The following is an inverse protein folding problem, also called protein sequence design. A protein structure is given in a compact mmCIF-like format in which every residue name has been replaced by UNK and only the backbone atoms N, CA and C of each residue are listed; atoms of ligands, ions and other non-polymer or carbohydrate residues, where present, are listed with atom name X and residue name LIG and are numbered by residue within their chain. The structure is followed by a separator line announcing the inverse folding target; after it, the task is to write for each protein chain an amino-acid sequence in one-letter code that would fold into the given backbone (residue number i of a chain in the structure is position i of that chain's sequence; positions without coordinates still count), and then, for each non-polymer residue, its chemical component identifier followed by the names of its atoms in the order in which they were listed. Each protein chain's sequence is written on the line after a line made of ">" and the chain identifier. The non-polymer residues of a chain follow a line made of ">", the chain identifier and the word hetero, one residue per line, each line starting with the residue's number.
data_IF_564388655316
#
_entry.id   IF_564388655316
#
_cell.length_a   1.000
_cell.length_b   1.000
_cell.length_c   1.000
_cell.angle_alpha   90.00
_cell.angle_beta   90.00
_cell.angle_gamma   90.00
#
_symmetry.space_group_name_H-M   'P 1'
#
loop_
_entity.id
_entity.type
_entity.pdbx_description
1 polymer ?
#
# COMPACT_ATOMS: atom_id res chain seq x y z
N UNK A 1 17.90 -5.06 14.78
CA UNK A 1 16.94 -4.89 14.64
C UNK A 1 15.96 -4.07 13.57
N UNK A 2 15.20 -4.41 12.78
CA UNK A 2 14.40 -3.53 11.89
C UNK A 2 13.30 -3.76 12.42
N UNK A 3 12.75 -2.49 13.41
CA UNK A 3 11.56 -2.54 13.74
C UNK A 3 10.59 -2.09 13.06
N UNK A 4 9.49 -2.36 12.61
CA UNK A 4 8.29 -1.83 11.58
C UNK A 4 7.70 -0.70 12.78
N UNK A 5 8.60 -0.48 13.51
CA UNK A 5 8.15 0.54 14.13
C UNK A 5 8.05 2.22 13.80
N UNK A 6 7.40 3.26 13.59
CA UNK A 6 7.38 4.58 13.58
C UNK A 6 7.17 5.08 15.03
N UNK A 7 6.85 6.83 14.62
CA UNK A 7 6.56 7.43 15.61
C UNK A 7 5.06 7.74 16.34
N UNK A 8 4.16 7.10 15.40
CA UNK A 8 2.91 7.19 15.55
C UNK A 8 2.14 5.94 15.30
N UNK A 9 2.84 4.74 14.54
CA UNK A 9 2.88 3.21 14.07
C UNK A 9 3.57 2.62 13.96
N UNK A 10 2.44 1.10 14.43
CA UNK A 10 3.42 0.23 13.60
C UNK A 10 2.97 -0.50 12.49
N UNK A 11 4.07 -1.16 11.86
CA UNK A 11 3.53 -2.17 10.79
C UNK A 11 3.73 -3.55 11.37
N UNK A 12 2.29 -4.23 10.82
CA UNK A 12 2.24 -5.39 11.75
C UNK A 12 1.83 -6.49 10.66
N UNK A 13 1.65 -7.75 10.49
CA UNK A 13 1.59 -8.71 9.63
C UNK A 13 -0.41 -8.64 10.23
N UNK A 14 -0.19 -8.93 9.19
CA UNK A 14 -2.52 -9.80 8.94
C UNK A 14 -2.33 -10.73 10.21
N UNK A 15 -3.04 -10.64 11.14
CA UNK A 15 -3.81 -11.57 11.90
C UNK A 15 -5.43 -11.67 11.65
N UNK A 16 -5.86 -13.16 12.03
CA UNK A 16 -7.42 -13.32 11.83
C UNK A 16 -8.08 -12.39 12.52
N UNK A 17 -7.94 -11.48 13.73
CA UNK A 17 -8.82 -10.86 13.97
C UNK A 17 -9.07 -9.60 13.50
N UNK A 18 -8.27 -9.38 12.10
CA UNK A 18 -8.40 -8.22 11.04
C UNK A 18 -9.50 -8.64 10.32
N UNK A 19 -10.17 -9.37 10.15
CA UNK A 19 -11.30 -9.91 9.34
C UNK A 19 -12.21 -8.77 9.11
N UNK A 20 -12.94 -8.24 10.26
CA UNK A 20 -13.81 -7.13 10.19
C UNK A 20 -12.95 -5.69 9.70
N UNK A 21 -11.83 -5.53 10.44
CA UNK A 21 -11.21 -4.27 9.29
C UNK A 21 -10.95 -4.02 7.79
N UNK A 22 -10.98 -5.44 7.45
CA UNK A 22 -10.12 -5.97 5.82
C UNK A 22 -11.67 -5.80 5.27
N UNK A 23 -12.64 -6.31 5.99
CA UNK A 23 -14.36 -6.46 5.31
C UNK A 23 -14.65 -4.88 5.51
N UNK A 24 -14.13 -4.06 6.26
CA UNK A 24 -14.78 -3.06 5.97
C UNK A 24 -13.97 -1.97 4.89
N UNK A 25 -12.99 -2.30 5.15
CA UNK A 25 -11.86 -1.44 4.00
C UNK A 25 -12.04 -1.98 2.87
N UNK A 26 -12.06 -3.11 2.75
CA UNK A 26 -12.07 -3.85 1.03
C UNK A 26 -13.50 -3.17 0.19
N UNK A 27 -14.47 -3.41 1.20
CA UNK A 27 -16.11 -2.33 0.90
C UNK A 27 -16.32 -1.53 0.92
N UNK A 28 -15.43 -0.64 1.62
CA UNK A 28 -15.57 1.13 1.42
C UNK A 28 -15.20 1.42 -0.04
N UNK A 29 -16.50 1.99 -0.86
CA UNK A 29 -16.32 2.43 -1.93
C UNK A 29 -15.90 3.29 -2.48
N UNK A 30 -15.02 4.44 -1.67
CA UNK A 30 -14.10 5.48 -1.56
C UNK A 30 -12.42 5.04 -1.58
N UNK A 31 -12.50 3.88 -1.41
CA UNK A 31 -11.23 3.15 -1.51
C UNK A 31 -11.28 2.52 -3.63
N UNK A 32 -12.16 2.01 -3.58
CA UNK A 32 -12.43 1.06 -5.16
C UNK A 32 -11.93 1.96 -6.40
N UNK A 33 -11.90 2.90 -6.10
CA UNK A 33 -11.03 3.46 -7.13
C UNK A 33 -9.15 3.55 -7.73
N UNK A 34 -8.88 3.71 -5.55
CA UNK A 34 -7.22 3.29 -5.79
C UNK A 34 -6.86 1.91 -5.71
N UNK A 35 -7.94 1.00 -4.97
CA UNK A 35 -7.74 -0.01 -5.74
C UNK A 35 -7.91 -0.86 -6.95
N UNK A 36 -8.71 -0.78 -7.72
CA UNK A 36 -9.06 -0.75 -8.98
C UNK A 36 -10.13 -2.14 -8.47
N UNK A 37 -10.54 -2.13 -7.67
CA UNK A 37 -12.00 -2.98 -7.25
C UNK A 37 -13.13 -2.43 -7.94
N UNK A 38 -13.81 -3.89 -8.71
CA UNK A 38 -15.26 -3.50 -9.00
C UNK A 38 -16.41 -4.08 -8.55
N UNK A 39 -16.43 -5.13 -7.51
CA UNK A 39 -16.92 -5.69 -6.92
C UNK A 39 -16.82 -6.42 -5.31
N UNK A 40 -18.01 -6.27 -4.43
CA UNK A 40 -17.54 -6.29 -3.12
C UNK A 40 -17.14 -7.62 -3.15
N UNK A 41 -16.17 -7.54 -1.67
CA UNK A 41 -15.70 -9.12 -1.21
C UNK A 41 -16.72 -9.41 -0.08
N UNK A 42 -16.76 -10.92 0.20
CA UNK A 42 -17.39 -11.76 1.34
C UNK A 42 -16.89 -11.86 2.32
N UNK A 43 -17.00 -11.94 3.33
CA UNK A 43 -16.00 -12.84 4.80
C UNK A 43 -15.96 -14.09 4.58
N UNK A 44 -16.46 -14.71 3.91
CA UNK A 44 -15.87 -16.40 3.52
C UNK A 44 -14.40 -15.83 2.61
N UNK A 45 -14.23 -15.27 1.38
CA UNK A 45 -13.32 -15.03 0.71
C UNK A 45 -12.49 -14.14 0.98
N UNK A 46 -12.36 -13.34 1.93
CA UNK A 46 -11.26 -12.64 3.12
C UNK A 46 -10.68 -13.50 4.37
N UNK A 47 -11.69 -14.22 4.56
CA UNK A 47 -11.29 -14.99 5.58
C UNK A 47 -10.31 -16.30 4.81
N UNK A 48 -10.57 -16.38 3.89
CA UNK A 48 -9.25 -17.55 3.11
C UNK A 48 -8.13 -16.70 2.52
N UNK A 49 -8.14 -15.28 2.14
CA UNK A 49 -6.96 -14.67 2.01
C UNK A 49 -6.46 -14.46 3.28
N UNK A 50 -6.92 -14.22 4.57
CA UNK A 50 -5.93 -14.42 5.79
C UNK A 50 -5.54 -16.05 5.56
N UNK A 51 -6.16 -16.58 6.15
CA UNK A 51 -5.26 -18.12 6.38
C UNK A 51 -4.72 -18.46 4.90
N UNK A 52 -4.36 -17.50 4.09
CA UNK A 52 -3.12 -17.76 3.20
C UNK A 52 -2.04 -16.62 3.27
N UNK A 53 -2.54 -15.71 4.47
CA UNK A 53 -1.21 -15.09 4.45
C UNK A 53 0.29 -15.32 5.43
N UNK A 54 0.00 -16.69 5.05
CA UNK A 54 1.47 -17.27 5.60
C UNK A 54 2.17 -17.66 4.49
N UNK A 55 1.49 -17.47 3.31
CA UNK A 55 2.76 -17.74 2.08
C UNK A 55 3.73 -16.41 2.35
N UNK A 56 5.05 -16.74 1.81
CA UNK A 56 5.97 -15.96 2.02
C UNK A 56 5.71 -15.23 0.67
N UNK A 57 6.82 -13.79 0.17
CA UNK A 57 6.30 -13.02 -0.57
C UNK A 57 7.33 -13.51 -1.54
N UNK A 58 8.46 -15.01 -2.20
CA UNK A 58 8.50 -15.40 -3.32
C UNK A 58 7.57 -15.96 -3.44
N UNK A 59 6.44 -16.50 -3.05
CA UNK A 59 5.18 -17.39 -3.18
C UNK A 59 4.72 -16.48 -3.63
N UNK A 60 3.99 -15.81 -3.20
CA UNK A 60 2.75 -14.80 -3.05
C UNK A 60 3.10 -13.60 -4.61
N UNK A 61 3.96 -13.03 -4.60
CA UNK A 61 4.49 -11.83 -5.37
C UNK A 61 4.06 -10.90 -4.77
N UNK A 62 3.64 -10.45 -3.43
CA UNK A 62 3.26 -9.87 -2.66
C UNK A 62 3.18 -9.55 -1.32
N UNK A 63 3.03 -8.46 -0.50
CA UNK A 63 3.11 -8.61 0.84
C UNK A 63 2.05 -7.50 1.40
N UNK A 64 1.36 -7.68 2.38
CA UNK A 64 0.32 -6.40 3.09
C UNK A 64 0.70 -6.58 4.46
N UNK A 65 1.12 -4.93 4.38
CA UNK A 65 0.75 -5.51 6.58
C UNK A 65 0.02 -3.95 7.06
N UNK A 66 -0.62 -4.30 8.24
CA UNK A 66 -1.48 -3.58 8.36
C UNK A 66 -0.34 -2.04 9.39
N UNK A 67 -1.39 -0.93 9.09
CA UNK A 67 -0.87 0.51 9.94
C UNK A 67 -1.84 0.44 10.73
N UNK A 68 -1.01 -0.01 11.81
CA UNK A 68 -1.93 0.31 13.45
C UNK A 68 -1.09 1.69 14.23
N UNK A 69 -1.95 2.06 14.73
CA UNK A 69 -1.76 3.36 15.36
C UNK A 69 -1.46 2.58 16.25
N UNK A 70 -0.10 3.23 17.13
CA UNK A 70 0.72 3.25 17.97
C UNK A 70 -0.22 3.37 19.79
N UNK A 71 -0.99 4.17 19.95
CA UNK A 71 -1.90 4.39 21.03
C UNK A 71 -2.98 4.10 21.44
N UNK A 72 -3.42 3.68 20.46
CA UNK A 72 -4.85 2.61 20.70
C UNK A 72 -4.79 1.08 20.08
N UNK A 73 -3.74 0.71 19.57
CA UNK A 73 -3.41 -0.57 18.91
C UNK A 73 -4.77 -0.87 17.55
N UNK A 74 -5.26 0.16 17.18
CA UNK A 74 -5.98 0.10 16.36
C UNK A 74 -5.70 0.01 14.80
N UNK A 75 -6.43 -0.71 14.01
CA UNK A 75 -5.79 -0.95 12.49
C UNK A 75 -6.55 0.18 11.54
N UNK A 76 -5.47 1.25 11.18
CA UNK A 76 -6.24 2.10 10.45
C UNK A 76 -5.65 2.87 9.19
N UNK A 77 -5.15 1.36 8.40
CA UNK A 77 -4.92 1.51 7.14
C UNK A 77 -3.98 0.37 6.36
N UNK A 78 -3.58 0.19 5.52
CA UNK A 78 -2.47 -0.87 4.56
C UNK A 78 -1.33 -0.66 4.20
N UNK A 79 -0.54 -0.59 3.98
CA UNK A 79 0.82 -0.58 3.22
C UNK A 79 1.05 -1.91 2.33
N UNK A 80 0.60 -2.33 1.15
CA UNK A 80 1.50 -3.29 0.45
C UNK A 80 2.35 -2.92 -0.70
N UNK A 81 3.29 -4.15 -0.76
CA UNK A 81 3.66 -4.54 -1.81
C UNK A 81 3.29 -5.09 -2.46
N UNK A 82 3.23 -5.21 -3.96
CA UNK A 82 2.91 -5.75 -5.25
C UNK A 82 3.85 -6.05 -6.45
N UNK A 83 3.81 -7.03 -6.94
CA UNK A 83 4.68 -7.60 -8.48
C UNK A 83 6.13 -7.54 -7.86
N UNK A 84 6.22 -8.26 -6.89
CA UNK A 84 7.66 -8.00 -6.13
C UNK A 84 8.60 -9.68 -6.91
N UNK A 85 9.41 -9.08 -7.64
CA UNK A 85 10.49 -9.48 -8.51
C UNK A 85 12.06 -9.64 -7.66
N UNK A 86 12.29 -10.80 -7.51
CA UNK A 86 13.51 -10.69 -7.07
C UNK A 86 14.51 -10.71 -7.79
N UNK A 87 13.98 -11.25 -8.89
CA UNK A 87 15.61 -11.66 -9.99
C UNK A 87 15.60 -9.65 -10.23
N UNK A 88 14.94 -9.12 -10.87
CA UNK A 88 15.37 -7.49 -10.71
C UNK A 88 14.77 -6.77 -9.87
N UNK A 89 15.16 -7.16 -8.61
CA UNK A 89 14.88 -6.72 -7.41
C UNK A 89 14.29 -5.04 -7.19
N UNK A 90 12.58 -5.31 -7.62
CA UNK A 90 12.08 -4.40 -7.51
C UNK A 90 10.74 -4.83 -7.55
N UNK A 91 9.64 -3.95 -6.80
CA UNK A 91 8.10 -3.98 -6.01
C UNK A 91 7.33 -2.76 -6.41
N UNK A 92 6.15 -2.69 -6.59
CA UNK A 92 5.70 -2.09 -6.53
C UNK A 92 5.08 -1.86 -5.05
N UNK A 93 4.90 -0.34 -4.54
CA UNK A 93 4.06 -0.24 -3.44
C UNK A 93 3.03 1.01 -3.19
N UNK A 94 1.94 0.42 -2.91
CA UNK A 94 0.87 1.10 -1.87
C UNK A 94 -0.31 1.29 -1.02
N UNK A 95 -0.65 2.55 -0.59
CA UNK A 95 -0.66 2.57 0.55
C UNK A 95 -2.01 3.54 0.86
N UNK A 96 -3.02 2.65 1.75
CA UNK A 96 -4.42 3.23 2.17
C UNK A 96 -4.62 3.52 3.47
N UNK A 97 -4.59 4.81 3.73
CA UNK A 97 -5.00 5.27 5.05
C UNK A 97 -6.46 5.17 5.31
N UNK A 98 -7.35 4.91 6.27
CA UNK A 98 -8.76 5.58 6.64
C UNK A 98 -8.89 6.98 6.63
N UNK A 99 -9.95 7.69 6.01
CA UNK A 99 -10.11 8.84 5.89
C UNK A 99 -9.96 9.66 7.74
N UNK A 100 -10.65 8.91 8.66
CA UNK A 100 -10.75 9.68 9.71
C UNK A 100 -9.00 10.11 10.11
N UNK A 101 -8.23 9.30 9.39
CA UNK A 101 -7.21 9.38 9.98
C UNK A 101 -5.93 9.66 8.98
N UNK A 102 -6.52 10.39 7.99
CA UNK A 102 -5.82 10.92 6.78
C UNK A 102 -5.52 12.47 6.87
N UNK A 103 -4.28 12.56 6.62
CA UNK A 103 -3.89 14.35 6.84
C UNK A 103 -3.31 14.51 8.42
N UNK A 104 -2.59 13.24 8.84
CA UNK A 104 -2.32 13.29 10.46
C UNK A 104 -0.98 13.07 10.57
N UNK A 105 0.13 13.05 9.10
CA UNK A 105 1.35 12.05 9.06
C UNK A 105 1.62 10.59 9.40
N UNK A 106 0.25 10.12 9.03
CA UNK A 106 0.29 8.79 9.31
C UNK A 106 0.81 7.90 8.05
N UNK A 107 0.77 8.23 7.11
CA UNK A 107 1.61 8.27 5.59
C UNK A 107 2.63 7.93 5.55
N UNK A 108 2.93 9.00 5.50
CA UNK A 108 4.82 9.49 5.93
C UNK A 108 5.11 8.91 6.89
N UNK A 109 4.68 8.51 8.12
CA UNK A 109 5.04 7.56 9.22
C UNK A 109 5.54 6.37 8.60
N UNK A 110 4.50 5.77 7.53
CA UNK A 110 4.29 4.18 7.64
C UNK A 110 5.44 4.46 6.43
N UNK A 111 5.65 5.16 5.56
CA UNK A 111 6.36 5.10 4.58
C UNK A 111 8.05 5.48 5.00
N UNK A 112 8.38 5.82 5.91
CA UNK A 112 9.46 6.17 6.84
C UNK A 112 9.80 4.69 7.21
N UNK A 113 8.95 4.12 7.06
CA UNK A 113 9.63 2.80 8.02
C UNK A 113 9.85 2.02 6.65
N UNK A 114 8.41 1.63 5.87
CA UNK A 114 8.44 0.69 4.86
C UNK A 114 9.36 0.92 4.08
N UNK A 115 9.84 2.09 3.43
CA UNK A 115 11.05 2.49 2.21
C UNK A 115 12.29 1.89 3.22
N UNK A 116 13.09 2.00 4.23
CA UNK A 116 13.90 1.59 4.60
C UNK A 116 13.72 -0.28 4.61
N UNK A 117 12.92 -0.69 4.75
CA UNK A 117 12.45 -2.22 4.98
C UNK A 117 12.44 -2.68 3.70
N UNK A 118 11.90 -2.38 2.65
CA UNK A 118 12.20 -2.69 1.45
C UNK A 118 13.87 -2.48 0.66
N UNK A 119 14.30 -1.68 1.53
CA UNK A 119 16.05 -1.71 0.72
C UNK A 119 16.98 -2.64 1.59
N UNK A 120 16.38 -2.46 2.72
CA UNK A 120 17.98 -2.93 3.44
C UNK A 120 17.26 -4.96 3.73
N UNK A 121 16.04 -4.83 3.82
CA UNK A 121 15.73 -6.14 4.12
C UNK A 121 15.04 -7.16 3.20
N UNK A 122 14.52 -6.57 2.00
CA UNK A 122 13.90 -6.97 1.15
C UNK A 122 15.08 -7.00 -0.11
N UNK A 123 16.25 -5.94 -0.09
CA UNK A 123 16.94 -6.00 -0.64
C UNK A 123 17.08 -5.43 -2.07
N UNK A 124 15.98 -4.82 -2.06
CA UNK A 124 15.48 -4.37 -3.77
C UNK A 124 16.23 -2.88 -3.82
N UNK A 125 16.49 -3.11 -5.42
CA UNK A 125 16.79 -2.27 -5.96
C UNK A 125 16.14 -0.82 -6.50
N UNK A 126 14.73 -1.09 -6.21
CA UNK A 126 14.41 0.02 -6.67
C UNK A 126 12.59 -0.40 -6.52
N UNK A 127 12.01 0.65 -6.51
CA UNK A 127 10.59 0.48 -5.62
C UNK A 127 9.81 1.31 -6.31
N UNK A 128 8.64 1.36 -7.03
CA UNK A 128 7.51 2.00 -8.07
C UNK A 128 6.26 1.90 -7.16
N UNK A 129 5.28 3.12 -7.59
CA UNK A 129 3.93 3.32 -7.55
C UNK A 129 3.20 4.10 -9.02
N UNK A 130 2.06 3.59 -9.12
CA UNK A 130 1.13 4.13 -9.71
C UNK A 130 0.39 4.61 -9.06
N UNK A 131 0.29 6.29 -9.64
CA UNK A 131 -1.15 7.21 -8.83
C UNK A 131 -1.63 7.73 -10.16
N UNK A 132 -2.66 7.76 -9.63
CA UNK A 132 -3.98 8.53 -10.78
C UNK A 132 -3.46 9.65 -10.80
N UNK A 133 -3.80 10.78 -11.71
CA UNK A 133 -3.25 12.04 -12.28
C UNK A 133 -3.80 12.87 -11.23
N UNK A 134 -4.89 12.38 -10.42
CA UNK A 134 -5.77 13.78 -9.88
C UNK A 134 -6.14 13.38 -8.25
N UNK A 135 -4.82 12.74 -8.25
CA UNK A 135 -4.48 12.21 -6.66
C UNK A 135 -3.45 12.77 -6.07
N UNK A 136 -3.42 14.01 -6.11
CA UNK A 136 -2.65 15.18 -5.65
C UNK A 136 -2.55 14.69 -3.88
N UNK A 137 -3.02 13.78 -3.28
CA UNK A 137 -2.46 13.79 -2.01
C UNK A 137 -1.53 13.06 -1.94
N UNK A 138 -1.45 11.66 -2.40
CA UNK A 138 -0.76 10.51 -3.44
C UNK A 138 0.93 11.24 -4.16
N UNK A 139 0.36 11.58 -5.18
CA UNK A 139 1.71 12.87 -6.02
C UNK A 139 2.47 13.71 -4.94
N UNK A 140 1.80 14.24 -4.11
CA UNK A 140 2.71 14.97 -2.65
C UNK A 140 3.65 13.88 -1.73
N UNK A 141 2.74 13.06 -1.52
CA UNK A 141 3.09 12.29 -0.47
C UNK A 141 4.20 11.36 -0.91
N UNK A 142 4.74 10.63 -2.19
CA UNK A 142 5.13 10.04 -2.51
C UNK A 142 7.20 11.12 -3.14
N UNK A 143 6.36 11.80 -3.60
CA UNK A 143 7.28 13.02 -4.17
C UNK A 143 8.13 13.47 -2.94
N UNK A 144 7.57 13.91 -1.53
CA UNK A 144 8.15 14.01 -0.08
C UNK A 144 9.34 12.70 -0.06
N UNK A 145 9.02 11.91 -0.49
CA UNK A 145 10.37 10.17 -0.30
C UNK A 145 11.32 10.34 -1.41
N UNK A 146 11.09 11.52 -2.43
CA UNK A 146 11.73 11.58 -3.62
C UNK A 146 11.80 10.49 -4.59
N UNK A 147 10.55 9.94 -4.61
CA UNK A 147 9.89 8.88 -5.41
C UNK A 147 9.98 10.43 -7.14
N UNK A 148 10.39 10.04 -8.46
CA UNK A 148 10.55 10.86 -9.08
C UNK A 148 9.41 10.20 -10.35
N UNK A 149 8.34 10.97 -10.94
CA UNK A 149 8.03 10.42 -11.88
C UNK A 149 8.31 10.25 -13.26
N UNK A 150 8.37 9.17 -13.62
CA UNK A 150 9.05 8.85 -14.94
C UNK A 150 8.53 8.59 -16.23
N UNK A 151 6.88 8.47 -15.75
CA UNK A 151 6.32 8.05 -17.28
C UNK A 151 4.47 8.40 -16.82
N UNK A 152 3.88 8.87 -17.89
CA UNK A 152 2.80 8.27 -17.75
C UNK A 152 1.74 7.44 -19.04
N UNK A 153 0.54 6.61 -18.11
CA UNK A 153 -0.07 6.04 -19.06
C UNK A 153 -1.48 6.72 -19.46
N UNK A 154 -1.50 6.84 -20.94
CA UNK A 154 -2.48 8.21 -20.96
C UNK A 154 -3.72 6.71 -20.96
N UNK A 155 -5.14 7.73 -20.62
CA UNK A 155 -6.68 6.99 -20.98
C UNK A 155 -6.17 5.50 -20.19
N UNK A 156 -5.83 5.54 -19.00
CA UNK A 156 -5.71 3.97 -18.54
C UNK A 156 -6.51 3.70 -17.14
N UNK A 157 -7.31 4.77 -16.55
CA UNK A 157 -8.38 4.14 -15.71
C UNK A 157 -9.53 5.03 -16.24
N UNK A 158 -10.58 4.18 -16.26
CA UNK A 158 -12.18 4.69 -16.55
C UNK A 158 -12.68 4.82 -14.98
N UNK A 159 -13.19 5.75 -15.01
CA UNK A 159 -13.70 6.25 -13.92
C UNK A 159 -14.80 7.04 -13.86
N UNK A 160 -15.63 6.73 -13.22
CA UNK A 160 -17.00 7.58 -13.41
C UNK A 160 -17.49 8.47 -14.93
N UNK A 161 -17.25 6.97 -15.91
CA UNK A 161 -17.61 7.61 -17.41
C UNK A 161 -16.55 8.63 -17.97
N UNK A 162 -15.48 8.54 -17.08
CA UNK A 162 -14.10 9.75 -17.53
C UNK A 162 -12.80 8.30 -17.80
N UNK A 163 -11.99 8.94 -18.83
CA UNK A 163 -10.83 8.72 -18.94
C UNK A 163 -10.08 9.34 -18.13
N UNK A 164 -8.86 8.67 -17.05
CA UNK A 164 -8.03 9.24 -15.84
C UNK A 164 -6.37 8.65 -16.82
N UNK A 165 -5.17 9.23 -16.81
CA UNK A 165 -4.01 9.52 -17.13
C UNK A 165 -3.89 8.54 -15.76
N UNK A 166 -3.02 8.09 -15.65
CA UNK A 166 -2.34 6.76 -14.23
C UNK A 166 -0.36 7.46 -14.41
N UNK A 167 0.23 8.13 -13.32
CA UNK A 167 1.16 8.27 -13.58
C UNK A 167 2.66 7.00 -12.39
N UNK A 168 3.37 7.02 -13.35
CA UNK A 168 4.44 6.28 -12.41
C UNK A 168 5.02 6.87 -12.33
N UNK A 169 5.88 6.21 -10.30
CA UNK A 169 6.49 7.31 -9.93
C UNK A 169 7.46 5.95 -9.49
N UNK A 170 9.19 6.56 -9.32
CA UNK A 170 10.04 5.53 -9.37
C UNK A 170 10.82 6.04 -7.78
N UNK A 171 11.38 5.02 -6.94
CA UNK A 171 13.00 5.40 -6.11
C UNK A 171 13.66 4.08 -6.04
N UNK A 172 14.65 4.76 -6.93
CA UNK A 172 15.80 3.56 -7.06
C UNK A 172 16.85 4.03 -5.65
N UNK A 173 17.09 2.54 -4.47
CA UNK A 173 18.20 3.28 -3.61
C UNK A 173 20.00 3.09 -4.36
N UNK A 174 20.07 4.28 -3.97
CA UNK A 174 21.49 4.61 -4.22
C UNK A 174 22.50 4.40 -3.63
#
# INVERSE_FOLDING_TARGET
>A
MILLHGKKLNLRALEPEDLDFLYTTENDTNFWQVSNTQVPFSKFVLKQYLENAHQDIYEAKQLRLIIEESKTNTAIGMIDLFDFNPQHRRAGIGILVHKKFQNSGFASDALSIFIPYCFKILNLHQIFANIISNNQQSIKLFSNFNFKKIGIKKDWLFIDGVYNDEFIFQLINE
#
